data_IF_591522722888
#
_entry.id   IF_591522722888
#
_cell.length_a   1.000
_cell.length_b   1.000
_cell.length_c   1.000
_cell.angle_alpha   90.00
_cell.angle_beta   90.00
_cell.angle_gamma   90.00
#
_symmetry.space_group_name_H-M   'P 1'
#
loop_
_entity.id
_entity.type
_entity.pdbx_description
1 polymer ?
#
# COMPACT_ATOMS: atom_id res chain seq x y z
N UNK A 1 7.03 -23.95 25.27
CA UNK A 1 6.75 -22.93 24.15
C UNK A 1 7.33 -22.36 22.98
N UNK A 2 8.69 -22.59 22.55
CA UNK A 2 10.16 -22.55 22.20
C UNK A 2 10.25 -22.41 20.48
N UNK A 3 8.35 -22.59 20.04
CA UNK A 3 8.67 -22.84 18.24
C UNK A 3 7.32 -22.07 17.79
N UNK A 4 7.10 -21.14 18.34
CA UNK A 4 5.48 -20.22 17.83
C UNK A 4 6.39 -19.07 16.57
N UNK A 5 6.07 -18.96 15.84
CA UNK A 5 6.15 -18.10 14.45
C UNK A 5 4.95 -17.73 14.04
N UNK A 6 5.18 -15.62 13.62
CA UNK A 6 4.21 -15.10 13.58
C UNK A 6 4.67 -14.28 12.27
N UNK A 7 3.55 -14.51 11.71
CA UNK A 7 3.43 -13.49 10.20
C UNK A 7 2.65 -12.30 10.26
N UNK A 8 3.22 -11.18 10.09
CA UNK A 8 2.35 -9.62 9.24
C UNK A 8 2.03 -9.92 8.15
N UNK A 9 1.16 -10.64 8.07
CA UNK A 9 0.13 -10.19 6.10
C UNK A 9 -0.17 -9.28 5.71
N UNK A 10 0.21 -8.39 4.46
CA UNK A 10 -0.74 -7.50 4.12
C UNK A 10 -1.28 -8.21 3.14
N UNK A 11 -2.61 -8.23 2.72
CA UNK A 11 -3.17 -8.98 0.91
C UNK A 11 -3.58 -7.90 0.23
N UNK A 12 -2.68 -6.65 0.62
CA UNK A 12 -2.67 -5.53 -0.74
C UNK A 12 -2.06 -4.05 0.10
N UNK A 13 -1.47 -3.56 -0.80
CA UNK A 13 -0.91 -1.73 -0.82
C UNK A 13 -0.80 -1.45 -1.80
N UNK A 14 -1.52 -0.40 -2.07
CA UNK A 14 -1.89 0.50 -2.77
C UNK A 14 -1.30 2.43 -3.16
N UNK A 15 -0.12 2.06 -2.70
CA UNK A 15 1.22 1.58 -3.65
C UNK A 15 2.43 0.91 -3.56
N UNK A 16 2.80 1.43 -2.56
CA UNK A 16 3.89 0.90 -1.69
C UNK A 16 3.96 1.33 0.33
N UNK A 17 4.43 1.21 0.75
CA UNK A 17 4.47 0.98 2.25
C UNK A 17 6.09 1.22 2.93
N UNK A 18 5.81 2.15 3.73
CA UNK A 18 7.07 1.70 4.87
C UNK A 18 6.04 1.17 6.17
N UNK A 19 6.40 0.19 6.26
CA UNK A 19 5.89 -0.72 7.68
C UNK A 19 6.46 -0.45 9.03
N UNK A 20 6.49 -0.07 9.88
CA UNK A 20 7.03 -0.08 11.41
C UNK A 20 6.41 -1.01 12.25
N UNK A 21 6.90 -1.52 13.22
CA UNK A 21 6.18 -2.58 13.94
C UNK A 21 7.41 -2.26 15.49
N UNK A 22 7.13 -1.55 16.65
CA UNK A 22 8.09 -1.90 17.49
C UNK A 22 8.93 -0.61 17.21
N UNK A 23 9.20 0.19 16.09
CA UNK A 23 10.25 1.00 15.56
C UNK A 23 11.40 0.32 15.01
N UNK A 24 10.81 -1.02 14.38
CA UNK A 24 11.85 -1.77 13.32
C UNK A 24 11.21 -1.27 11.71
N UNK A 25 11.55 -0.89 10.94
CA UNK A 25 10.87 -0.48 9.88
C UNK A 25 11.25 -1.72 8.76
N UNK A 26 10.31 -1.66 8.40
CA UNK A 26 10.23 -2.67 6.94
C UNK A 26 9.71 -2.29 5.58
N UNK A 27 10.15 -3.04 4.43
CA UNK A 27 9.63 -1.93 3.42
C UNK A 27 8.52 -2.53 2.43
N UNK A 28 7.64 -2.63 2.39
CA UNK A 28 6.91 -3.13 1.43
C UNK A 28 6.92 -2.10 -0.30
N UNK A 29 7.71 -3.50 -1.50
CA UNK A 29 7.73 -2.89 -2.91
C UNK A 29 6.57 -2.54 -3.59
N UNK A 30 6.42 -1.67 -4.58
CA UNK A 30 5.56 -1.16 -5.08
C UNK A 30 4.91 -2.57 -5.87
N UNK A 31 3.46 -2.44 -5.99
CA UNK A 31 2.46 -2.79 -6.62
C UNK A 31 1.31 -3.27 -6.04
N UNK A 32 0.11 -2.57 -6.21
CA UNK A 32 -1.00 -2.93 -5.82
C UNK A 32 -1.89 -4.01 -5.46
N UNK A 33 -1.42 -5.58 -6.47
CA UNK A 33 -2.12 -6.45 -6.12
C UNK A 33 -1.11 -7.51 -5.55
N UNK A 34 0.24 -7.12 -5.33
CA UNK A 34 0.93 -7.55 -4.05
C UNK A 34 0.56 -7.60 -2.63
N UNK A 35 0.79 -9.74 -2.51
CA UNK A 35 0.93 -9.74 -0.91
C UNK A 35 1.79 -9.71 -0.45
N UNK A 36 2.53 -9.42 1.24
CA UNK A 36 3.21 -9.37 1.45
C UNK A 36 3.10 -10.18 3.16
N UNK A 37 3.83 -11.43 3.67
CA UNK A 37 3.70 -11.85 4.49
C UNK A 37 5.43 -11.62 5.02
N UNK A 38 4.74 -10.92 6.29
CA UNK A 38 7.03 -10.24 7.13
C UNK A 38 6.72 -11.40 8.29
N UNK A 39 8.01 -12.13 8.31
CA UNK A 39 8.10 -12.39 9.49
C UNK A 39 8.73 -11.80 10.62
N UNK A 40 7.34 -11.55 11.70
CA UNK A 40 7.21 -10.91 12.70
C UNK A 40 8.24 -11.24 14.06
N UNK A 41 8.06 -12.77 14.42
CA UNK A 41 8.48 -13.38 15.15
C UNK A 41 9.59 -12.76 16.62
N UNK A 42 10.59 -12.40 16.04
CA UNK A 42 11.39 -11.36 16.99
C UNK A 42 11.76 -10.04 16.93
N UNK A 43 10.52 -9.49 16.34
CA UNK A 43 9.94 -8.29 16.45
C UNK A 43 8.69 -7.84 17.70
N UNK A 44 8.18 -8.84 17.79
CA UNK A 44 6.74 -9.02 18.81
C UNK A 44 7.46 -9.08 20.52
N UNK A 45 7.01 -7.88 21.14
CA UNK A 45 6.82 -8.37 22.50
C UNK A 45 5.59 -9.29 22.94
N UNK A 46 5.62 -10.62 22.83
CA UNK A 46 4.41 -11.52 23.37
C UNK A 46 3.19 -11.68 24.49
N UNK A 47 4.30 -10.74 25.47
CA UNK A 47 3.33 -10.66 26.56
C UNK A 47 3.05 -9.17 26.95
N UNK A 48 3.83 -7.92 25.77
CA UNK A 48 3.45 -6.61 25.74
C UNK A 48 2.68 -5.97 25.03
N UNK A 49 2.28 -4.66 24.33
CA UNK A 49 1.79 -4.14 23.33
C UNK A 49 3.11 -4.04 22.24
N UNK A 50 1.97 -4.18 21.33
CA UNK A 50 2.84 -3.99 20.12
C UNK A 50 1.99 -3.08 19.44
N UNK A 51 3.46 -1.74 18.76
CA UNK A 51 2.55 -0.81 18.00
C UNK A 51 2.91 -1.33 16.47
N UNK A 52 2.16 -1.39 15.93
CA UNK A 52 2.18 -1.34 13.80
C UNK A 52 1.56 0.19 13.74
N UNK A 53 2.64 0.74 12.97
CA UNK A 53 2.67 1.69 11.88
C UNK A 53 3.05 1.50 10.53
N UNK A 54 1.50 2.08 9.63
CA UNK A 54 1.89 1.96 8.01
C UNK A 54 1.81 3.15 7.45
N UNK A 55 2.78 3.66 7.11
CA UNK A 55 2.88 4.19 6.04
C UNK A 55 2.71 4.18 4.61
N UNK A 56 1.62 4.09 3.61
CA UNK A 56 1.14 3.95 2.89
C UNK A 56 1.54 5.21 1.59
N UNK A 57 2.23 4.88 0.67
CA UNK A 57 2.62 5.87 0.05
C UNK A 57 1.68 5.90 -1.50
N UNK A 58 1.11 6.92 -2.52
CA UNK A 58 0.68 6.52 -3.97
C UNK A 58 1.70 6.10 -5.01
N UNK A 59 0.97 5.79 -5.92
CA UNK A 59 1.72 5.53 -7.62
C UNK A 59 2.55 6.79 -7.34
N UNK A 60 3.75 6.34 -8.07
CA UNK A 60 5.12 7.40 -8.91
C UNK A 60 4.16 8.16 -10.09
N UNK A 61 3.11 7.83 -10.59
CA UNK A 61 2.53 8.58 -11.69
C UNK A 61 0.74 8.67 -11.81
N UNK A 62 0.67 9.11 -10.12
CA UNK A 62 -0.69 9.08 -10.33
C UNK A 62 -1.54 9.84 -11.51
N UNK A 63 -1.02 10.46 -12.03
CA UNK A 63 -1.51 11.33 -13.18
C UNK A 63 -2.50 12.48 -12.97
N UNK A 64 -2.90 13.05 -13.72
CA UNK A 64 -3.90 14.52 -13.20
C UNK A 64 -5.46 14.42 -14.24
N UNK A 65 -6.37 14.97 -13.77
CA UNK A 65 -7.73 15.22 -14.46
C UNK A 65 -8.25 16.29 -15.22
N UNK A 66 -7.93 16.33 -15.93
CA UNK A 66 -8.05 17.58 -17.11
C UNK A 66 -9.69 18.22 -16.47
N UNK A 67 -10.05 19.45 -16.60
CA UNK A 67 -10.70 20.07 -16.26
C UNK A 67 -12.05 19.93 -17.48
N UNK A 68 -11.67 19.56 -18.50
CA UNK A 68 -12.94 18.56 -19.45
C UNK A 68 -13.24 17.56 -19.54
N UNK A 69 -12.56 17.05 -18.34
CA UNK A 69 -12.64 15.39 -17.77
C UNK A 69 -12.12 14.68 -18.82
N UNK A 70 -12.49 13.26 -18.99
CA UNK A 70 -11.84 12.12 -19.56
C UNK A 70 -11.52 10.66 -19.33
N UNK A 71 -11.88 9.68 -19.92
CA UNK A 71 -11.93 8.61 -19.01
C UNK A 71 -10.26 8.19 -18.63
N UNK A 72 -10.10 8.09 -17.91
CA UNK A 72 -8.53 8.13 -17.44
C UNK A 72 -7.47 8.84 -17.13
N UNK A 73 -7.97 9.90 -17.21
CA UNK A 73 -7.28 11.47 -16.70
C UNK A 73 -6.43 11.40 -17.72
N UNK A 74 -5.16 11.81 -17.94
CA UNK A 74 -3.80 12.18 -18.43
C UNK A 74 -3.37 10.96 -18.84
N UNK A 75 -4.07 9.84 -18.28
CA UNK A 75 -3.57 8.11 -18.78
C UNK A 75 -1.99 7.98 -18.33
N UNK A 76 -1.41 9.42 -17.09
CA UNK A 76 -0.26 9.02 -16.56
C UNK A 76 -0.40 7.54 -15.77
N UNK A 77 -1.40 6.79 -15.13
CA UNK A 77 -1.61 6.19 -14.07
C UNK A 77 -1.51 4.76 -14.73
N UNK A 78 -1.75 4.57 -16.02
CA UNK A 78 -1.12 3.34 -16.92
C UNK A 78 0.36 3.08 -16.98
N UNK A 79 1.54 3.82 -16.50
CA UNK A 79 2.68 3.73 -16.06
C UNK A 79 2.55 2.79 -14.94
N UNK A 80 2.19 3.07 -14.16
CA UNK A 80 2.48 2.51 -12.40
C UNK A 80 1.25 0.35 -12.69
N UNK A 81 1.36 -0.16 -11.95
CA UNK A 81 0.52 -1.45 -11.47
C UNK A 81 -0.46 -0.73 -10.83
N UNK A 82 -1.71 0.03 -11.21
CA UNK A 82 -2.18 -0.08 -10.21
C UNK A 82 -3.38 -0.12 -11.15
N UNK A 83 -4.75 -0.21 -10.50
CA UNK A 83 -6.29 -0.11 -11.23
C UNK A 83 -6.20 1.05 -12.01
N UNK A 84 -6.59 1.44 -12.86
CA UNK A 84 -6.85 2.59 -13.94
C UNK A 84 -8.46 3.03 -13.14
N UNK A 85 -9.00 2.24 -12.71
CA UNK A 85 -10.68 2.86 -12.39
C UNK A 85 -10.40 4.07 -11.37
N UNK A 86 -9.52 4.36 -10.42
CA UNK A 86 -9.13 5.02 -9.55
C UNK A 86 -8.86 6.95 -10.18
N UNK A 87 -8.62 6.81 -10.93
CA UNK A 87 -8.16 7.82 -11.93
C UNK A 87 -9.11 8.69 -12.64
N UNK A 88 -10.63 7.98 -12.17
CA UNK A 88 -11.46 8.74 -12.73
C UNK A 88 -12.21 8.32 -14.11
N UNK A 89 -13.16 7.04 -13.98
CA UNK A 89 -13.77 6.78 -15.13
C UNK A 89 -15.16 8.20 -15.17
N UNK A 90 -15.70 8.53 -16.19
CA UNK A 90 -17.23 9.53 -16.39
C UNK A 90 -17.82 9.74 -14.88
N UNK A 91 -17.87 8.57 -14.53
CA UNK A 91 -18.42 8.37 -12.75
C UNK A 91 -17.91 8.44 -11.58
N UNK A 92 -16.12 8.62 -11.47
CA UNK A 92 -15.45 8.46 -10.29
C UNK A 92 -14.93 9.88 -10.05
N UNK A 93 -15.41 10.93 -9.77
CA UNK A 93 -14.85 11.92 -9.15
C UNK A 93 -13.25 11.76 -8.43
N UNK A 94 -12.48 12.49 -8.87
CA UNK A 94 -11.17 12.16 -7.89
C UNK A 94 -11.78 12.97 -6.28
N UNK A 95 -10.45 12.78 -5.13
CA UNK A 95 -10.15 13.61 -4.42
C UNK A 95 -9.53 14.45 -4.43
N UNK A 96 -10.09 15.21 -4.64
CA UNK A 96 -9.11 17.13 -4.00
C UNK A 96 -8.71 17.07 -3.02
#
# INVERSE_FOLDING_TARGET
SNNQHCDLNFRGINYSADVYLNGHKMVLPKGMFRRHSLDVTNILHPDGNNLLAVLVHPPDHPGSIPPEGGQGGDHEIGKDVATQYVQGWDWIAPIR
#
